data_IF_459861891731
#
_entry.id   IF_459861891731
#
_cell.length_a   1.000
_cell.length_b   1.000
_cell.length_c   1.000
_cell.angle_alpha   90.00
_cell.angle_beta   90.00
_cell.angle_gamma   90.00
#
_symmetry.space_group_name_H-M   'P 1'
#
loop_
_entity.id
_entity.type
_entity.pdbx_description
1 polymer ?
#
# COMPACT_ATOMS: atom_id res chain seq x y z
N UNK A 1 3.21 10.48 -22.19
CA UNK A 1 4.19 10.34 -21.15
C UNK A 1 3.12 10.62 -19.86
N UNK A 2 2.65 9.08 -19.66
CA UNK A 2 1.37 8.87 -18.84
C UNK A 2 1.60 9.51 -17.67
N UNK A 3 2.39 9.47 -17.48
CA UNK A 3 3.05 9.40 -15.52
C UNK A 3 2.83 10.59 -15.21
N UNK A 4 3.12 11.66 -16.00
CA UNK A 4 2.90 13.06 -15.58
C UNK A 4 1.62 14.02 -14.98
N UNK A 5 0.44 13.05 -15.81
CA UNK A 5 -0.33 14.05 -15.68
C UNK A 5 -1.36 13.72 -14.39
N UNK A 6 -1.50 12.80 -13.52
CA UNK A 6 -1.92 12.07 -12.94
C UNK A 6 -2.13 12.88 -11.32
N UNK A 7 -0.79 13.32 -11.21
CA UNK A 7 -0.62 13.88 -10.15
C UNK A 7 -0.71 15.62 -10.33
N UNK A 8 -0.88 15.74 -11.45
CA UNK A 8 -1.49 17.80 -12.18
C UNK A 8 -2.99 17.60 -12.40
N UNK A 9 -3.87 16.89 -12.07
CA UNK A 9 -5.04 16.75 -12.58
C UNK A 9 -5.78 17.44 -10.92
N UNK A 10 -6.62 17.85 -11.03
CA UNK A 10 -7.47 18.26 -9.60
C UNK A 10 -8.24 17.16 -8.59
N UNK A 11 -7.92 16.12 -9.35
CA UNK A 11 -8.35 14.86 -8.59
C UNK A 11 -6.81 14.64 -7.34
N UNK A 12 -7.82 14.10 -5.80
CA UNK A 12 -6.60 14.15 -4.70
C UNK A 12 -6.04 12.85 -5.31
N UNK A 13 -4.45 12.71 -5.26
CA UNK A 13 -4.07 11.11 -5.41
C UNK A 13 -2.94 10.75 -4.04
N UNK A 14 -3.66 9.36 -3.98
CA UNK A 14 -2.72 8.51 -2.88
C UNK A 14 -2.02 8.00 -3.26
N UNK A 15 -0.59 7.73 -2.64
CA UNK A 15 0.80 6.70 -3.02
C UNK A 15 -0.05 5.38 -2.57
N UNK A 16 0.34 4.26 -2.68
CA UNK A 16 0.38 3.25 -1.82
C UNK A 16 1.96 2.80 -1.70
N UNK A 17 2.31 2.61 -0.83
CA UNK A 17 3.80 1.68 -0.99
C UNK A 17 3.11 0.58 -0.87
N UNK A 18 3.26 -0.46 -1.09
CA UNK A 18 3.02 -1.88 -1.82
C UNK A 18 3.70 -2.75 -2.43
N UNK A 19 4.35 -3.78 -2.17
CA UNK A 19 4.47 -4.10 -1.00
C UNK A 19 5.59 -3.79 -0.04
N UNK A 20 5.82 -4.36 1.43
CA UNK A 20 6.47 -3.27 2.22
C UNK A 20 7.22 -5.21 2.39
N UNK A 21 8.95 -5.26 2.21
CA UNK A 21 9.09 -6.78 2.69
C UNK A 21 10.10 -6.24 3.39
N UNK A 22 9.86 -6.86 4.88
CA UNK A 22 10.63 -6.31 5.87
C UNK A 22 11.78 -6.97 5.42
N UNK A 23 13.07 -6.02 6.10
CA UNK A 23 14.58 -6.12 6.41
C UNK A 23 14.93 -6.16 4.58
N UNK A 24 14.36 -5.57 3.55
CA UNK A 24 14.81 -5.73 2.42
C UNK A 24 14.20 -4.49 1.67
N UNK A 25 12.93 -4.06 1.38
CA UNK A 25 11.99 -2.78 0.69
C UNK A 25 11.80 -1.44 1.66
N UNK A 26 12.23 -2.15 3.40
CA UNK A 26 11.47 -1.24 4.11
C UNK A 26 11.97 0.03 4.74
N UNK A 27 13.20 0.31 4.14
CA UNK A 27 13.92 1.40 4.07
C UNK A 27 13.83 2.30 2.60
N UNK A 28 13.12 2.16 1.85
CA UNK A 28 12.51 3.06 0.80
C UNK A 28 11.00 3.66 1.27
N UNK A 29 10.73 3.00 2.40
CA UNK A 29 9.43 3.75 2.81
C UNK A 29 9.42 5.32 2.42
N UNK A 30 10.79 6.00 3.19
CA UNK A 30 10.54 7.50 3.22
C UNK A 30 11.17 8.43 2.01
N UNK A 31 11.99 7.92 1.03
CA UNK A 31 12.06 7.97 -0.26
C UNK A 31 11.01 7.88 -1.15
N UNK A 32 10.54 7.24 -1.22
CA UNK A 32 9.08 6.93 -1.78
C UNK A 32 8.05 8.19 -1.55
N UNK A 33 7.59 7.86 -0.30
CA UNK A 33 6.95 8.92 0.20
C UNK A 33 7.33 10.55 -0.01
N UNK A 34 8.28 10.78 0.06
CA UNK A 34 9.17 12.05 -0.35
C UNK A 34 9.08 12.50 -1.56
N UNK A 35 9.28 11.42 -2.75
CA UNK A 35 9.12 11.87 -4.24
C UNK A 35 7.59 11.68 -4.55
N UNK A 36 6.49 10.80 -4.12
CA UNK A 36 5.23 11.11 -4.21
C UNK A 36 4.34 12.47 -4.16
N UNK A 37 4.94 12.81 -2.76
CA UNK A 37 4.97 14.38 -2.41
C UNK A 37 5.52 15.41 -3.23
N UNK A 38 6.27 15.26 -3.48
CA UNK A 38 7.21 16.00 -4.61
C UNK A 38 5.83 16.01 -5.88
N UNK A 39 5.49 15.06 -6.04
CA UNK A 39 4.78 15.10 -7.39
C UNK A 39 3.07 15.46 -7.27
N UNK A 40 3.19 16.04 -6.13
CA UNK A 40 1.95 16.13 -5.78
C UNK A 40 0.71 15.24 -4.96
N UNK A 41 1.38 14.02 -4.53
CA UNK A 41 0.23 13.18 -3.48
C UNK A 41 -0.28 14.03 -2.34
N UNK A 42 -1.41 13.71 -2.22
CA UNK A 42 -1.78 14.27 -0.81
C UNK A 42 -1.77 13.62 0.66
N UNK A 43 -2.40 12.19 0.08
CA UNK A 43 -2.07 10.80 1.23
C UNK A 43 -1.60 9.75 0.80
N UNK A 44 -1.33 9.22 1.95
CA UNK A 44 -0.31 7.92 1.68
C UNK A 44 -1.12 6.56 2.26
N UNK A 45 -0.65 5.76 1.81
CA UNK A 45 -1.10 4.30 2.60
C UNK A 45 0.35 3.26 2.12
N UNK A 46 0.38 2.14 3.22
CA UNK A 46 0.93 0.95 2.73
C UNK A 46 0.37 -0.44 2.98
N UNK A 47 1.20 -1.28 2.50
CA UNK A 47 0.51 -3.10 2.52
C UNK A 47 1.79 -3.74 3.08
N UNK A 48 1.81 -4.22 4.22
CA UNK A 48 2.98 -5.24 4.23
C UNK A 48 2.99 -6.11 3.84
N UNK A 49 3.82 -6.91 3.04
CA UNK A 49 3.80 -8.29 2.28
C UNK A 49 2.69 -9.18 2.54
N UNK A 50 2.99 -9.48 1.33
CA UNK A 50 1.26 -10.80 1.70
C UNK A 50 1.90 -11.86 0.96
N UNK A 51 1.74 -13.38 1.64
CA UNK A 51 2.65 -14.58 0.93
C UNK A 51 1.39 -15.45 0.79
N UNK A 52 0.26 -15.26 0.63
CA UNK A 52 -0.30 -16.45 -0.21
C UNK A 52 -0.27 -17.61 -0.36
N UNK A 53 -0.49 -18.72 -0.27
CA UNK A 53 -0.73 -20.24 -0.95
C UNK A 53 1.00 -20.53 -1.67
N UNK A 54 0.78 -20.56 -3.10
CA UNK A 54 1.94 -20.83 -3.58
C UNK A 54 2.51 -19.62 -3.60
N UNK A 55 2.22 -17.99 -3.35
CA UNK A 55 3.21 -17.33 -3.58
C UNK A 55 4.55 -17.67 -2.39
N UNK A 56 3.80 -18.09 -1.73
CA UNK A 56 5.44 -18.24 -0.51
C UNK A 56 6.29 -18.89 -1.23
N UNK A 57 5.98 -19.97 -1.73
CA UNK A 57 6.68 -21.13 -2.20
C UNK A 57 7.79 -20.21 -3.56
N UNK A 58 7.33 -19.38 -4.01
CA UNK A 58 7.92 -18.78 -5.21
C UNK A 58 8.63 -17.61 -4.90
N UNK A 59 8.30 -17.18 -3.32
CA UNK A 59 9.03 -15.53 -3.38
C UNK A 59 10.32 -16.25 -2.14
N UNK A 60 10.02 -17.53 -1.57
CA UNK A 60 11.29 -17.93 -1.08
C UNK A 60 12.39 -18.29 -1.95
N UNK A 61 11.99 -19.16 -3.00
CA UNK A 61 13.24 -19.70 -4.12
C UNK A 61 13.47 -17.88 -4.95
N UNK A 62 12.72 -16.84 -4.78
CA UNK A 62 13.18 -15.95 -5.45
C UNK A 62 14.28 -15.37 -4.24
N UNK A 63 14.01 -15.67 -2.95
CA UNK A 63 15.10 -14.52 -2.23
C UNK A 63 16.11 -16.19 -1.79
N UNK A 64 16.17 -17.57 -2.34
CA UNK A 64 17.43 -17.72 -2.67
C UNK A 64 18.51 -17.54 -3.63
N UNK A 65 17.48 -17.01 -4.78
CA UNK A 65 18.40 -16.70 -5.95
C UNK A 65 18.80 -15.61 -5.69
N UNK A 66 18.29 -14.45 -5.95
CA UNK A 66 18.77 -13.22 -5.72
C UNK A 66 19.72 -12.29 -4.36
N UNK A 67 19.01 -12.58 -3.15
CA UNK A 67 19.62 -12.30 -1.51
C UNK A 67 19.83 -13.10 -0.83
N UNK A 68 20.54 -14.34 -0.90
CA UNK A 68 20.88 -15.75 -0.24
C UNK A 68 20.93 -14.96 1.30
N UNK A 69 21.57 -14.48 1.25
CA UNK A 69 22.46 -14.10 2.59
C UNK A 69 21.30 -13.34 3.51
N UNK A 70 20.56 -12.81 3.00
CA UNK A 70 19.24 -12.22 3.91
C UNK A 70 17.86 -12.97 3.70
N UNK A 71 17.32 -13.85 3.12
CA UNK A 71 16.47 -14.63 2.84
C UNK A 71 15.88 -15.05 3.94
N UNK A 72 17.13 -15.96 4.74
CA UNK A 72 16.39 -16.44 6.24
C UNK A 72 15.80 -15.13 7.21
N UNK A 73 16.40 -14.08 7.09
CA UNK A 73 16.16 -13.17 7.97
C UNK A 73 14.57 -12.49 7.58
N UNK A 74 14.75 -12.17 6.19
CA UNK A 74 13.18 -11.57 5.38
C UNK A 74 12.15 -12.66 5.91
N UNK A 75 12.34 -13.85 5.55
CA UNK A 75 11.21 -15.22 6.02
C UNK A 75 10.85 -15.00 7.55
N UNK A 76 12.36 -14.92 8.39
CA UNK A 76 11.66 -14.77 10.02
C UNK A 76 11.21 -13.36 9.85
N UNK A 77 10.86 -12.56 9.91
CA UNK A 77 10.15 -11.19 10.24
C UNK A 77 9.02 -11.15 9.10
N UNK A 78 8.73 -11.54 8.08
CA UNK A 78 7.27 -11.83 7.37
C UNK A 78 6.71 -13.06 8.28
N UNK A 79 7.06 -14.28 8.96
CA UNK A 79 6.18 -15.16 10.01
C UNK A 79 6.10 -14.46 11.44
N UNK A 80 7.22 -13.29 11.75
CA UNK A 80 6.75 -12.52 13.09
C UNK A 80 5.54 -11.78 12.52
N UNK A 81 5.29 -11.02 11.65
CA UNK A 81 4.32 -10.11 11.04
C UNK A 81 2.99 -11.00 10.82
N UNK A 82 3.23 -12.44 10.59
CA UNK A 82 1.91 -13.03 10.78
C UNK A 82 1.74 -14.29 11.76
N UNK A 83 2.23 -14.12 12.62
CA UNK A 83 1.73 -15.00 14.00
C UNK A 83 2.70 -16.46 13.98
N UNK A 84 3.80 -16.48 13.07
CA UNK A 84 4.68 -17.44 13.04
C UNK A 84 4.44 -18.31 11.82
N UNK A 85 3.76 -17.65 10.76
CA UNK A 85 3.19 -18.33 9.78
C UNK A 85 3.31 -17.55 8.32
N UNK A 86 3.55 -18.25 7.10
CA UNK A 86 3.84 -17.11 5.93
C UNK A 86 2.95 -16.35 5.28
N UNK A 87 2.00 -16.67 5.71
CA UNK A 87 0.80 -15.64 5.68
C UNK A 87 -0.81 -15.81 6.59
N UNK A 88 -1.27 -14.40 7.28
CA UNK A 88 -2.03 -14.88 7.88
C UNK A 88 -3.54 -13.92 6.97
N UNK A 89 -4.99 -14.69 6.45
CA UNK A 89 -5.61 -14.27 6.09
C UNK A 89 -7.09 -13.60 6.90
N UNK A 90 -6.76 -13.29 8.32
CA UNK A 90 -7.68 -12.74 9.08
C UNK A 90 -8.10 -11.23 8.62
N UNK A 91 -8.96 -10.86 8.45
CA UNK A 91 -9.46 -9.41 8.26
C UNK A 91 -8.91 -8.85 9.08
N UNK A 92 -8.17 -7.54 8.74
CA UNK A 92 -7.56 -6.71 10.05
C UNK A 92 -6.40 -6.39 9.73
N UNK A 93 -6.14 -8.33 9.87
CA UNK A 93 -4.21 -8.40 10.12
C UNK A 93 -3.52 -8.57 8.74
N UNK A 94 -4.44 -9.00 8.01
CA UNK A 94 -3.55 -9.67 6.52
C UNK A 94 -2.84 -8.40 5.90
N UNK A 95 -2.94 -6.88 6.05
CA UNK A 95 -3.09 -6.06 5.64
C UNK A 95 -1.70 -5.59 5.82
N UNK A 96 -1.27 -5.33 7.23
CA UNK A 96 -0.77 -4.68 8.24
C UNK A 96 0.34 -5.47 8.96
N UNK A 97 0.12 -6.58 9.41
CA UNK A 97 0.72 -7.92 9.93
C UNK A 97 0.25 -7.52 11.53
N UNK A 98 0.76 -8.03 12.61
CA UNK A 98 1.08 -7.68 14.00
C UNK A 98 2.41 -8.09 14.36
N UNK A 99 2.48 -7.27 15.52
CA UNK A 99 3.47 -7.49 16.55
C UNK A 99 4.61 -6.48 16.34
N UNK A 100 5.83 -6.64 17.38
CA UNK A 100 6.64 -5.67 17.98
C UNK A 100 7.00 -4.68 16.08
N UNK A 101 7.53 -5.95 15.51
CA UNK A 101 7.77 -5.08 14.08
C UNK A 101 6.83 -4.56 13.07
N UNK A 102 5.39 -4.65 13.17
CA UNK A 102 4.58 -3.97 12.33
C UNK A 102 3.88 -2.82 13.12
N UNK A 103 4.04 -2.47 14.65
CA UNK A 103 3.74 -1.25 15.33
C UNK A 103 5.13 -0.50 14.99
N UNK A 104 6.65 -0.89 15.04
CA UNK A 104 7.93 -0.28 14.48
C UNK A 104 7.08 0.29 12.53
N UNK A 105 7.03 -0.43 12.08
CA UNK A 105 6.42 0.05 10.89
C UNK A 105 5.45 0.61 10.45
N UNK A 106 4.19 0.35 11.44
CA UNK A 106 3.07 1.34 11.79
C UNK A 106 3.70 3.01 11.99
N UNK A 107 4.68 3.10 13.02
CA UNK A 107 4.87 4.54 13.77
C UNK A 107 5.90 5.29 12.63
N UNK A 108 6.89 4.26 12.12
CA UNK A 108 7.63 5.04 11.00
C UNK A 108 7.27 5.38 10.10
N UNK A 109 6.34 4.72 9.36
CA UNK A 109 5.24 5.56 8.32
C UNK A 109 4.46 6.33 8.79
N UNK A 110 3.95 6.31 9.84
CA UNK A 110 2.84 7.48 10.63
C UNK A 110 4.01 9.34 10.38
N UNK A 111 5.06 8.49 11.28
CA UNK A 111 6.02 10.05 11.68
C UNK A 111 6.17 10.50 10.41
N UNK A 112 6.61 9.66 9.64
CA UNK A 112 6.98 10.38 7.86
C UNK A 112 6.09 11.00 7.00
N UNK A 113 4.89 10.38 7.29
CA UNK A 113 3.78 10.86 7.20
C UNK A 113 3.29 12.24 7.45
N UNK A 114 3.41 12.31 8.85
CA UNK A 114 2.95 13.80 9.72
C UNK A 114 4.09 14.63 9.05
N UNK A 115 5.10 13.85 8.96
CA UNK A 115 6.35 14.97 8.75
C UNK A 115 6.23 15.59 7.24
N UNK A 116 5.37 14.79 5.97
CA UNK A 116 5.60 15.27 4.76
C UNK A 116 3.97 15.95 4.76
N UNK A 117 3.07 16.00 5.70
CA UNK A 117 2.15 16.45 5.36
C UNK A 117 1.21 15.88 4.73
N UNK A 118 1.28 14.53 4.63
CA UNK A 118 0.13 13.36 3.97
C UNK A 118 -0.51 13.13 4.48
N UNK A 119 -1.88 12.92 3.83
CA UNK A 119 -3.11 12.67 4.79
C UNK A 119 -3.23 10.96 4.61
N UNK A 120 -3.61 10.47 5.82
CA UNK A 120 -3.64 8.63 5.48
C UNK A 120 -5.13 8.25 5.31
N UNK A 121 -6.26 9.41 5.41
CA UNK A 121 -7.51 9.14 4.67
C UNK A 121 -7.90 10.31 3.26
N UNK A 122 -7.80 10.21 2.61
CA UNK A 122 -8.88 10.76 1.19
C UNK A 122 -9.52 11.47 1.98
N UNK A 123 -10.38 12.63 1.48
CA UNK A 123 -11.67 13.37 1.99
C UNK A 123 -12.92 12.30 1.07
N UNK A 124 -14.13 11.60 1.83
CA UNK A 124 -15.16 10.85 1.51
C UNK A 124 -15.28 11.32 -0.03
N UNK A 125 -15.67 10.25 -0.84
CA UNK A 125 -16.45 10.88 -2.42
C UNK A 125 -17.75 11.11 -2.32
N UNK A 126 -17.88 12.27 -3.52
CA UNK A 126 -18.78 13.09 -3.72
C UNK A 126 -19.81 12.28 -4.14
N UNK A 127 -21.20 12.30 -3.77
CA UNK A 127 -22.17 11.35 -4.44
C UNK A 127 -23.18 11.87 -5.09
N UNK A 128 -23.16 13.27 -4.63
CA UNK A 128 -23.85 14.01 -5.01
C UNK A 128 -24.18 14.74 -7.01
N UNK A 129 -22.92 14.80 -7.76
CA UNK A 129 -23.22 14.91 -8.77
C UNK A 129 -23.11 13.65 -9.87
N UNK A 130 -23.15 12.60 -8.85
CA UNK A 130 -23.28 11.01 -10.10
C UNK A 130 -24.71 11.04 -10.27
N UNK A 131 -24.53 11.05 -11.64
CA UNK A 131 -26.00 10.74 -12.62
C UNK A 131 -25.63 9.62 -12.73
N UNK A 132 -26.79 8.22 -12.64
CA UNK A 132 -26.56 7.42 -13.08
C UNK A 132 -26.36 7.34 -14.91
N UNK A 133 -26.11 6.16 -16.11
CA UNK A 133 -26.33 6.33 -17.17
C UNK A 133 -27.48 5.52 -17.38
N UNK A 134 -28.36 6.57 -18.69
CA UNK A 134 -29.20 5.80 -18.93
C UNK A 134 -29.12 4.61 -19.33
N UNK A 135 -30.29 4.38 -18.84
CA UNK A 135 -31.01 2.50 -19.62
C UNK A 135 -31.67 2.52 -20.48
N UNK A 136 -31.24 1.65 -22.04
CA UNK A 136 -32.51 1.36 -22.55
C UNK A 136 -34.38 1.62 -22.17
N UNK A 137 -34.28 2.90 -22.92
CA UNK A 137 -35.85 2.83 -22.50
C UNK A 137 -36.45 3.66 -21.37
N UNK A 138 -35.55 4.09 -20.59
CA UNK A 138 -35.39 5.68 -19.74
C UNK A 138 -35.93 6.69 -20.68
N UNK A 139 -36.53 7.48 -20.05
CA UNK A 139 -37.44 8.55 -20.69
C UNK A 139 -36.32 9.88 -19.98
N UNK A 140 -36.07 10.53 -21.44
CA UNK A 140 -34.98 11.52 -21.29
C UNK A 140 -36.40 13.01 -20.70
N UNK A 141 -35.05 13.64 -19.69
CA UNK A 141 -35.95 14.80 -19.53
C UNK A 141 -35.94 16.01 -20.38
N UNK A 142 -36.60 15.92 -21.13
CA UNK A 142 -37.04 17.58 -22.02
C UNK A 142 -36.66 18.46 -21.58
N UNK A 143 -36.56 18.89 -19.98
CA UNK A 143 -36.21 20.15 -19.60
C UNK A 143 -35.28 19.83 -18.48
#
# INVERSE_FOLDING_TARGET
>A
DWSSDVCSSDLPVRVMVSPVVPGLTDHEIEPILQAAKGAGAVAASYIALRLPREVSVMFQDWLHCHVPDRAAKVMARVRELHGGQDYDAAFGKRMRGEGPWADLLEQRFQVVVTRLGLAVRLPGLRRDLFKPPERSGDQLTLF
#
